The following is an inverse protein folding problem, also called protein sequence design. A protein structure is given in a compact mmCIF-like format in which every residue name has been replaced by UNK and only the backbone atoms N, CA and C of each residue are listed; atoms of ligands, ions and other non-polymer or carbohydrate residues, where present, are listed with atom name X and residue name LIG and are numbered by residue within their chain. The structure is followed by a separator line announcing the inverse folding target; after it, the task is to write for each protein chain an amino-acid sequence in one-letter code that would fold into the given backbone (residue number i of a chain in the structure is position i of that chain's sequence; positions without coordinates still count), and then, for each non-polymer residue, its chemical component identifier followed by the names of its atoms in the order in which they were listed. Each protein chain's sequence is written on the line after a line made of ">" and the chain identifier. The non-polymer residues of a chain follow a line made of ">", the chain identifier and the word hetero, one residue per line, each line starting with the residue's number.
data_IF_818891676862
#
_entry.id   IF_818891676862
#
_cell.length_a   1.000
_cell.length_b   1.000
_cell.length_c   1.000
_cell.angle_alpha   90.00
_cell.angle_beta   90.00
_cell.angle_gamma   90.00
#
_symmetry.space_group_name_H-M   'P 1'
#
loop_
_entity.id
_entity.type
_entity.pdbx_description
1 polymer ?
#
# COMPACT_ATOMS: atom_id res chain seq x y z
N UNK A 1 30.42 46.15 15.82
CA UNK A 1 30.00 45.99 17.29
C UNK A 1 28.98 44.74 17.77
N UNK A 2 29.85 44.04 18.68
CA UNK A 2 29.17 42.68 19.45
C UNK A 2 28.82 41.86 18.73
N UNK A 3 29.18 40.65 18.38
CA UNK A 3 29.32 39.51 19.60
C UNK A 3 27.64 38.62 19.65
N UNK A 4 27.45 37.71 19.43
CA UNK A 4 27.49 36.50 20.26
C UNK A 4 27.63 35.13 19.55
N UNK A 5 28.59 34.51 19.96
CA UNK A 5 29.11 32.92 19.16
C UNK A 5 28.64 31.82 20.62
N UNK A 6 29.11 30.85 19.98
CA UNK A 6 28.66 29.53 20.72
C UNK A 6 27.14 29.20 21.24
N UNK A 7 26.78 27.83 20.76
CA UNK A 7 27.33 26.36 20.99
C UNK A 7 26.59 25.47 19.75
N UNK A 8 27.08 24.84 18.96
CA UNK A 8 26.37 23.45 18.69
C UNK A 8 27.29 21.97 18.90
N UNK A 9 27.68 21.78 19.91
CA UNK A 9 28.85 20.80 20.08
C UNK A 9 27.90 19.56 19.63
N UNK A 10 29.26 18.21 18.87
CA UNK A 10 28.81 16.55 18.93
C UNK A 10 27.54 16.25 17.85
N UNK A 11 27.72 16.17 16.91
CA UNK A 11 27.65 14.75 16.08
C UNK A 11 28.85 14.04 15.08
N UNK A 12 28.92 13.11 15.99
CA UNK A 12 30.24 12.26 15.52
C UNK A 12 30.29 12.00 14.15
N UNK A 13 31.63 11.94 14.00
CA UNK A 13 32.44 11.39 12.58
C UNK A 13 32.33 9.62 12.61
N UNK A 14 31.28 9.35 11.67
CA UNK A 14 31.65 7.87 11.17
C UNK A 14 32.83 7.79 10.07
N UNK A 15 33.78 8.48 10.31
CA UNK A 15 34.47 7.33 9.20
C UNK A 15 34.24 6.05 8.64
N UNK A 16 33.65 5.87 7.53
CA UNK A 16 33.96 4.71 7.11
C UNK A 16 35.37 4.35 6.16
N UNK A 17 35.87 3.58 6.18
CA UNK A 17 37.33 3.29 5.95
C UNK A 17 36.62 2.21 4.55
N UNK A 18 37.08 2.99 3.41
CA UNK A 18 37.09 1.73 2.45
C UNK A 18 38.35 1.49 2.01
N UNK A 19 38.92 0.45 2.00
CA UNK A 19 40.24 -0.08 2.04
C UNK A 19 40.72 0.19 0.37
N UNK A 20 42.00 0.85 -0.40
CA UNK A 20 42.36 0.73 -1.59
C UNK A 20 42.59 -0.76 -2.29
N UNK A 21 42.16 -0.94 -3.30
CA UNK A 21 42.43 -1.71 -4.21
C UNK A 21 42.56 -0.74 -5.57
N UNK A 22 43.76 -0.28 -6.39
CA UNK A 22 44.10 0.54 -7.34
C UNK A 22 43.96 -0.88 -8.38
N UNK A 23 43.46 -1.20 -9.44
CA UNK A 23 44.02 -1.73 -10.74
C UNK A 23 44.12 -0.87 -11.61
N UNK A 24 45.06 -0.59 -12.29
CA UNK A 24 45.19 0.55 -13.65
C UNK A 24 44.44 -0.17 -14.79
N UNK A 25 43.67 0.10 -15.33
CA UNK A 25 43.20 -0.43 -17.30
C UNK A 25 43.75 0.72 -17.72
N UNK A 26 44.95 1.36 -18.32
CA UNK A 26 44.96 2.49 -19.13
C UNK A 26 44.11 2.15 -20.55
N UNK A 27 42.47 2.71 -20.12
CA UNK A 27 42.05 3.13 -21.97
C UNK A 27 42.10 4.40 -22.72
N UNK A 28 42.87 4.60 -24.03
CA UNK A 28 43.14 5.41 -24.79
C UNK A 28 41.90 6.39 -24.59
N UNK A 29 42.62 7.13 -24.14
CA UNK A 29 41.55 8.87 -24.36
C UNK A 29 41.49 9.29 -25.60
N UNK A 30 40.37 9.27 -26.73
CA UNK A 30 39.54 9.47 -27.62
C UNK A 30 38.92 10.25 -27.00
N UNK A 31 38.95 11.77 -27.59
CA UNK A 31 37.52 12.46 -26.92
C UNK A 31 36.33 11.97 -27.53
N UNK A 32 35.16 11.49 -26.60
CA UNK A 32 34.05 11.77 -27.18
C UNK A 32 33.71 13.07 -27.36
N UNK A 33 32.76 13.21 -28.32
CA UNK A 33 31.81 14.40 -28.71
C UNK A 33 31.26 14.48 -27.55
N UNK A 34 31.68 16.21 -26.72
CA UNK A 34 31.20 16.17 -26.02
C UNK A 34 29.74 16.97 -25.96
N UNK A 35 28.41 16.76 -25.49
CA UNK A 35 27.39 16.63 -25.23
C UNK A 35 26.88 17.88 -25.29
N UNK A 36 26.83 19.29 -26.34
CA UNK A 36 26.42 20.76 -26.48
C UNK A 36 25.69 20.85 -25.39
N UNK A 37 25.57 20.76 -24.35
CA UNK A 37 24.42 20.36 -23.26
C UNK A 37 23.94 22.31 -23.35
N UNK A 38 22.57 22.31 -23.76
CA UNK A 38 21.97 24.15 -23.84
C UNK A 38 22.13 23.78 -21.86
N UNK A 39 21.85 25.09 -21.28
CA UNK A 39 21.02 24.72 -20.19
C UNK A 39 21.24 24.66 -18.72
N UNK A 40 22.67 24.51 -18.09
CA UNK A 40 22.98 24.62 -16.67
C UNK A 40 22.26 25.29 -15.60
N UNK A 41 21.89 26.62 -16.13
CA UNK A 41 21.61 27.38 -15.50
C UNK A 41 19.89 27.01 -15.66
N UNK A 42 19.40 26.81 -16.33
CA UNK A 42 17.55 25.89 -16.54
C UNK A 42 17.40 25.15 -15.45
N UNK A 43 18.69 23.97 -15.43
CA UNK A 43 17.84 22.62 -14.98
C UNK A 43 18.02 23.33 -13.38
N UNK A 44 19.12 23.72 -13.02
CA UNK A 44 19.06 24.51 -11.48
C UNK A 44 18.42 24.85 -11.01
N UNK A 45 17.43 25.89 -11.92
CA UNK A 45 16.54 26.83 -11.34
C UNK A 45 15.42 25.94 -11.28
N UNK A 46 14.89 24.95 -11.90
CA UNK A 46 13.90 23.82 -12.22
C UNK A 46 13.67 23.16 -10.66
N UNK A 47 15.32 22.44 -10.58
CA UNK A 47 15.47 21.80 -9.40
C UNK A 47 15.26 22.78 -8.29
N UNK A 48 15.58 23.68 -7.87
CA UNK A 48 15.16 24.83 -6.85
C UNK A 48 14.08 25.40 -7.04
N UNK A 49 13.37 25.12 -7.75
CA UNK A 49 11.65 25.23 -7.65
C UNK A 49 11.09 24.33 -7.37
N UNK A 50 11.55 22.86 -7.49
CA UNK A 50 11.15 21.45 -6.91
C UNK A 50 11.15 21.67 -5.49
N UNK A 51 12.04 21.38 -5.31
CA UNK A 51 12.82 21.49 -3.94
C UNK A 51 11.89 22.43 -2.62
N UNK A 52 11.86 23.38 -3.34
CA UNK A 52 10.62 24.75 -2.72
C UNK A 52 9.23 24.55 -2.65
N UNK A 53 8.62 23.60 -3.61
CA UNK A 53 7.65 23.29 -3.96
C UNK A 53 7.29 21.64 -2.69
N UNK A 54 7.92 21.25 -2.61
CA UNK A 54 8.32 19.86 -2.12
C UNK A 54 8.70 20.20 -0.38
N UNK A 55 9.27 21.42 -0.28
CA UNK A 55 9.16 21.88 1.46
C UNK A 55 7.92 22.35 1.61
N UNK A 56 7.50 23.39 0.80
CA UNK A 56 6.21 24.36 1.43
C UNK A 56 5.10 23.00 1.25
N UNK A 57 5.03 22.14 1.10
CA UNK A 57 3.96 20.95 1.33
C UNK A 57 4.25 19.85 1.66
N UNK A 58 5.74 19.69 2.19
CA UNK A 58 5.77 18.86 3.49
C UNK A 58 5.46 19.82 4.74
N UNK A 59 5.82 21.10 4.71
CA UNK A 59 5.71 22.53 5.65
C UNK A 59 4.53 22.06 6.35
N UNK A 60 3.20 22.20 5.37
CA UNK A 60 1.76 22.21 5.11
C UNK A 60 1.41 21.19 5.64
N UNK A 61 1.82 20.09 5.52
CA UNK A 61 1.23 18.64 5.35
C UNK A 61 1.31 17.98 7.36
N UNK A 62 2.24 18.46 7.37
CA UNK A 62 3.08 18.29 9.04
C UNK A 62 2.52 18.81 9.90
N UNK A 63 2.34 20.96 9.24
CA UNK A 63 1.00 21.55 10.13
C UNK A 63 -0.18 20.89 10.18
N UNK A 64 -0.92 20.41 9.09
CA UNK A 64 -2.14 19.45 9.33
C UNK A 64 -2.32 18.17 9.78
N UNK A 65 -1.21 17.87 10.10
CA UNK A 65 -1.59 16.13 10.40
C UNK A 65 -2.29 16.29 11.94
N UNK A 66 -3.15 15.01 11.75
CA UNK A 66 -3.52 14.89 12.94
C UNK A 66 -3.19 14.14 14.02
N UNK A 67 -3.45 13.96 15.30
CA UNK A 67 -2.77 13.09 16.39
C UNK A 67 -3.03 11.45 15.80
N UNK A 68 -4.05 10.88 15.80
CA UNK A 68 -3.72 9.68 14.83
C UNK A 68 -2.65 9.25 13.63
N UNK A 69 -3.18 10.10 12.85
CA UNK A 69 -2.35 10.13 11.70
C UNK A 69 -0.70 9.63 12.24
N UNK A 70 -0.17 10.73 13.10
CA UNK A 70 1.05 11.34 13.35
C UNK A 70 1.65 9.33 14.25
N UNK A 71 -0.10 9.18 15.01
CA UNK A 71 0.92 7.93 15.86
C UNK A 71 0.70 6.61 14.77
N UNK A 72 -0.46 6.32 13.72
CA UNK A 72 0.38 5.39 12.87
C UNK A 72 1.47 5.58 11.69
N UNK A 73 1.97 6.78 11.74
CA UNK A 73 3.45 7.22 10.91
C UNK A 73 4.63 6.91 11.91
N UNK A 74 4.20 6.84 13.01
CA UNK A 74 5.13 6.54 14.44
C UNK A 74 5.01 4.82 14.05
N UNK A 75 3.92 4.31 14.26
CA UNK A 75 4.04 2.95 14.31
C UNK A 75 4.73 2.35 13.02
N UNK A 76 4.51 2.60 11.51
CA UNK A 76 4.57 2.12 10.51
C UNK A 76 6.13 2.62 10.33
N UNK A 77 6.82 3.39 11.07
CA UNK A 77 8.11 3.68 10.70
C UNK A 77 9.10 2.79 11.99
N UNK A 78 8.63 2.53 13.10
CA UNK A 78 8.64 1.33 13.75
C UNK A 78 8.62 0.15 13.23
N UNK A 79 8.02 -0.37 12.39
CA UNK A 79 7.83 -1.95 11.90
C UNK A 79 8.82 -1.44 10.75
N UNK A 80 9.34 -0.61 10.11
CA UNK A 80 10.61 -0.64 9.47
C UNK A 80 11.50 -1.15 9.93
N UNK A 81 11.98 -0.66 11.22
CA UNK A 81 13.16 -0.40 11.88
C UNK A 81 12.77 -2.20 12.58
N UNK A 82 11.64 -2.77 12.64
CA UNK A 82 11.82 -4.22 13.59
C UNK A 82 11.36 -5.41 12.67
N UNK A 83 12.38 -6.05 11.96
CA UNK A 83 12.11 -6.72 10.81
C UNK A 83 11.64 -8.59 11.28
N UNK A 84 11.49 -8.89 12.67
CA UNK A 84 10.99 -9.53 13.03
C UNK A 84 9.59 -9.45 13.55
N UNK A 85 9.35 -8.04 14.15
CA UNK A 85 7.74 -7.84 13.86
C UNK A 85 7.00 -7.37 12.74
N UNK A 86 7.66 -7.35 11.68
CA UNK A 86 7.32 -6.76 10.31
C UNK A 86 6.94 -8.30 9.76
N UNK A 87 7.98 -9.31 10.07
CA UNK A 87 7.78 -10.45 9.73
C UNK A 87 6.54 -11.02 10.27
N UNK A 88 6.81 -10.77 11.34
CA UNK A 88 4.63 -11.83 12.43
C UNK A 88 3.77 -10.55 11.81
N UNK A 89 3.57 -9.75 11.74
CA UNK A 89 2.40 -8.80 10.79
C UNK A 89 2.00 -9.37 9.49
N UNK A 90 2.83 -9.90 8.56
CA UNK A 90 2.78 -10.53 7.11
C UNK A 90 2.25 -11.93 7.18
N UNK A 91 3.16 -12.97 8.41
CA UNK A 91 2.67 -14.12 8.55
C UNK A 91 1.38 -14.44 8.97
N UNK A 92 1.31 -13.16 10.24
CA UNK A 92 -0.41 -13.07 11.20
C UNK A 92 -1.56 -13.01 9.86
N UNK A 93 -1.60 -12.08 8.42
CA UNK A 93 -2.58 -11.83 8.11
C UNK A 93 -2.31 -12.82 6.94
N UNK A 94 -1.10 -13.52 6.50
CA UNK A 94 -1.35 -14.35 5.31
C UNK A 94 -1.75 -15.99 6.08
N UNK A 95 -1.29 -16.48 7.26
CA UNK A 95 -1.87 -17.71 7.94
C UNK A 95 -2.48 -17.82 8.93
N UNK A 96 -2.64 -16.85 9.79
CA UNK A 96 -3.35 -16.82 10.77
C UNK A 96 -5.17 -17.28 10.85
N UNK A 97 -5.56 -16.77 9.36
CA UNK A 97 -6.99 -16.46 8.91
C UNK A 97 -7.41 -17.36 8.01
N UNK A 98 -6.44 -18.08 7.53
CA UNK A 98 -6.66 -19.08 6.27
C UNK A 98 -8.04 -20.07 6.81
N UNK A 99 -7.64 -20.38 8.07
CA UNK A 99 -8.61 -21.42 8.65
C UNK A 99 -10.06 -20.91 9.21
N UNK A 100 -10.98 -21.57 8.97
CA UNK A 100 -12.63 -20.87 9.74
C UNK A 100 -12.43 -21.73 11.33
N UNK A 101 -11.63 -22.93 11.61
CA UNK A 101 -11.68 -23.29 12.49
C UNK A 101 -10.59 -22.16 13.33
N UNK A 102 -11.26 -22.28 14.78
CA UNK A 102 -10.56 -20.83 15.76
C UNK A 102 -9.59 -21.67 16.18
N UNK A 103 -9.82 -22.59 16.41
CA UNK A 103 -8.66 -23.67 17.38
C UNK A 103 -7.41 -24.00 16.70
N UNK A 104 -7.32 -23.85 15.33
CA UNK A 104 -6.12 -24.15 14.52
C UNK A 104 -5.98 -23.05 14.37
N UNK A 105 -6.31 -21.77 13.95
CA UNK A 105 -6.37 -20.76 14.03
C UNK A 105 -5.29 -19.87 15.37
N UNK A 106 -5.94 -20.12 16.09
CA UNK A 106 -5.29 -19.83 18.00
C UNK A 106 -3.90 -20.75 17.71
N UNK A 107 -3.83 -22.01 17.56
CA UNK A 107 -2.33 -22.38 17.40
C UNK A 107 -1.55 -22.21 16.78
N UNK A 108 -1.90 -21.13 15.34
CA UNK A 108 -0.77 -20.42 14.53
C UNK A 108 -0.59 -19.32 15.34
N UNK A 109 -1.68 -18.75 15.83
CA UNK A 109 -1.33 -17.21 16.16
C UNK A 109 -0.09 -17.58 16.93
N UNK A 110 -0.33 -18.19 18.52
CA UNK A 110 0.85 -18.97 19.14
C UNK A 110 2.25 -19.00 19.03
N UNK A 111 1.92 -19.86 17.58
CA UNK A 111 3.56 -20.32 16.80
C UNK A 111 4.29 -19.07 16.21
N UNK A 112 3.31 -18.78 15.59
CA UNK A 112 3.99 -17.10 14.92
C UNK A 112 4.73 -16.83 16.00
N UNK A 113 3.56 -16.13 17.14
CA UNK A 113 4.48 -15.27 18.14
C UNK A 113 5.63 -15.96 18.90
N UNK A 114 5.72 -17.62 19.15
CA UNK A 114 6.90 -17.50 19.61
C UNK A 114 7.57 -17.48 18.43
N UNK A 115 7.68 -17.65 16.68
CA UNK A 115 8.91 -18.01 16.19
C UNK A 115 9.69 -16.47 16.13
N UNK A 116 8.20 -15.01 15.51
CA UNK A 116 8.96 -13.67 15.34
C UNK A 116 8.95 -13.03 17.13
N UNK A 117 7.99 -13.40 17.98
CA UNK A 117 8.28 -12.51 19.37
C UNK A 117 6.69 -11.75 18.78
N UNK A 118 7.05 -10.35 20.53
CA UNK A 118 5.93 -9.72 19.97
C UNK A 118 6.60 -8.51 19.79
N UNK A 119 5.93 -7.61 18.46
CA UNK A 119 6.67 -6.94 18.13
C UNK A 119 6.95 -5.50 18.48
N UNK A 120 8.19 -5.00 18.89
CA UNK A 120 8.78 -4.09 19.72
C UNK A 120 8.14 -2.56 18.78
N UNK A 121 7.51 -2.84 17.97
CA UNK A 121 7.11 -1.46 16.87
C UNK A 121 5.50 -0.90 17.80
N UNK A 122 5.20 -2.45 18.06
CA UNK A 122 3.83 -1.55 19.13
C UNK A 122 3.73 -1.02 20.39
N UNK A 123 2.87 -0.43 20.83
CA UNK A 123 2.61 0.54 21.59
C UNK A 123 2.52 -0.39 22.98
N UNK A 124 3.10 -0.05 24.13
CA UNK A 124 3.41 -1.13 25.68
C UNK A 124 2.25 -1.64 25.62
N UNK A 125 0.91 -1.43 25.33
CA UNK A 125 -0.48 -1.76 25.78
C UNK A 125 -0.54 -2.16 24.75
N UNK A 126 -0.24 -2.22 23.57
CA UNK A 126 -1.08 -3.45 22.54
C UNK A 126 0.31 -4.51 22.54
N UNK A 127 1.28 -4.72 23.10
CA UNK A 127 1.98 -5.70 23.59
C UNK A 127 1.76 -6.59 24.40
N UNK A 128 1.01 -5.79 25.81
CA UNK A 128 0.25 -6.59 26.49
C UNK A 128 -0.47 -7.51 26.26
N UNK A 129 -1.58 -6.55 25.70
CA UNK A 129 -2.68 -7.03 24.71
C UNK A 129 -2.69 -8.34 24.28
N UNK A 130 -1.42 -8.27 23.35
CA UNK A 130 -1.03 -9.15 22.64
C UNK A 130 -0.48 -10.79 23.26
N UNK A 131 0.32 -10.17 24.72
CA UNK A 131 0.79 -11.46 25.25
C UNK A 131 -0.51 -12.00 25.97
N UNK A 132 -1.48 -11.30 26.11
CA UNK A 132 -2.49 -11.78 26.72
C UNK A 132 -3.15 -12.43 25.77
N UNK A 133 -3.53 -11.95 24.95
CA UNK A 133 -4.34 -12.79 23.88
C UNK A 133 -3.62 -14.40 23.78
N UNK A 134 -2.12 -14.40 23.00
CA UNK A 134 -1.91 -15.92 23.07
C UNK A 134 -1.99 -16.49 24.87
N UNK A 135 -2.33 -16.41 26.06
CA UNK A 135 -2.75 -16.84 26.80
C UNK A 135 -3.71 -16.83 26.53
N UNK A 136 -4.42 -16.36 26.65
CA UNK A 136 -6.11 -15.86 26.60
C UNK A 136 -6.77 -17.38 25.16
N UNK A 137 -5.90 -17.25 24.13
CA UNK A 137 -6.31 -18.01 22.83
C UNK A 137 -6.20 -19.73 23.40
N UNK A 138 -5.55 -20.50 24.54
CA UNK A 138 -5.19 -21.20 25.06
C UNK A 138 -6.92 -22.18 25.22
N UNK A 139 -7.55 -20.72 25.87
CA UNK A 139 -8.63 -21.21 26.97
C UNK A 139 -9.85 -20.83 25.95
N UNK A 140 -9.84 -19.44 25.32
CA UNK A 140 -11.43 -19.35 24.46
C UNK A 140 -10.81 -19.01 23.19
N UNK A 141 -10.28 -19.92 22.29
CA UNK A 141 -9.62 -19.56 21.12
C UNK A 141 -10.89 -18.89 19.92
N UNK A 142 -12.27 -19.54 20.35
CA UNK A 142 -13.53 -18.87 20.08
C UNK A 142 -14.02 -17.57 20.21
N UNK A 143 -13.35 -17.04 21.32
CA UNK A 143 -13.76 -15.29 21.77
C UNK A 143 -12.38 -14.58 20.90
N UNK A 144 -11.09 -15.44 21.22
CA UNK A 144 -9.65 -14.60 21.30
C UNK A 144 -9.73 -13.74 19.66
N UNK A 145 -9.80 -15.37 18.43
CA UNK A 145 -9.34 -15.12 16.97
C UNK A 145 -10.53 -14.29 16.77
N UNK A 146 -11.73 -14.54 16.65
CA UNK A 146 -12.34 -13.51 16.23
C UNK A 146 -12.54 -11.99 16.44
N UNK A 147 -11.86 -11.39 17.77
CA UNK A 147 -11.37 -10.20 18.25
C UNK A 147 -10.16 -9.92 17.57
N UNK A 148 -9.13 -10.37 17.59
CA UNK A 148 -7.99 -10.18 16.63
C UNK A 148 -8.12 -9.89 15.23
N UNK A 149 -9.47 -10.72 14.87
CA UNK A 149 -9.48 -10.34 12.88
C UNK A 149 -9.83 -8.91 13.38
N UNK A 150 -11.29 -9.14 13.86
CA UNK A 150 -11.98 -7.54 14.37
C UNK A 150 -10.71 -6.37 14.30
N UNK A 151 -9.96 -6.35 15.44
CA UNK A 151 -8.83 -5.44 15.15
C UNK A 151 -8.02 -5.12 14.17
N UNK A 152 -7.37 -6.27 13.41
CA UNK A 152 -6.92 -6.38 12.26
C UNK A 152 -7.60 -5.68 10.99
N UNK A 153 -9.30 -5.59 11.10
CA UNK A 153 -9.68 -4.99 10.34
C UNK A 153 -10.23 -3.94 10.52
N UNK A 154 -10.77 -3.31 11.66
CA UNK A 154 -10.09 -1.90 11.87
C UNK A 154 -9.28 -1.17 12.07
N UNK A 155 -8.45 -1.68 12.12
CA UNK A 155 -6.85 -0.87 11.71
C UNK A 155 -6.75 -0.98 9.80
N UNK A 156 -7.29 -1.53 8.86
CA UNK A 156 -7.23 -1.83 7.68
C UNK A 156 -8.49 -1.04 7.00
N UNK A 157 -9.87 -0.49 7.62
CA UNK A 157 -10.88 -0.42 7.38
C UNK A 157 -10.26 1.21 6.63
N UNK A 158 -9.93 2.35 6.67
CA UNK A 158 -9.05 2.88 6.81
C UNK A 158 -8.31 3.10 4.99
N UNK A 159 -8.32 1.87 4.95
CA UNK A 159 -7.39 1.63 3.35
C UNK A 159 -8.55 0.51 2.24
N UNK A 160 -8.97 -0.19 3.36
CA UNK A 160 -9.94 -0.90 2.47
C UNK A 160 -11.14 -0.64 2.81
N UNK A 161 -11.92 -0.11 2.05
CA UNK A 161 -13.61 -0.33 2.10
C UNK A 161 -14.33 -1.28 2.05
N UNK A 162 -15.49 -0.79 2.62
CA UNK A 162 -16.39 -2.05 3.10
C UNK A 162 -17.24 -2.06 1.97
N UNK A 163 -17.24 -3.57 1.62
CA UNK A 163 -18.38 -3.94 0.34
C UNK A 163 -19.66 -3.93 0.21
N UNK A 164 -20.22 -3.75 1.00
CA UNK A 164 -21.66 -3.56 1.65
C UNK A 164 -22.52 -1.87 0.95
N UNK A 165 -23.27 -1.95 0.40
CA UNK A 165 -23.55 -0.83 -0.10
C UNK A 165 -23.90 0.31 0.66
N UNK A 166 -24.33 0.43 1.56
CA UNK A 166 -24.42 1.13 2.51
C UNK A 166 -23.30 2.26 2.82
N UNK A 167 -22.63 1.27 3.46
CA UNK A 167 -20.92 2.07 3.95
C UNK A 167 -20.61 2.51 2.83
N UNK A 168 -20.39 1.90 1.70
CA UNK A 168 -19.81 2.52 0.16
C UNK A 168 -20.49 3.94 -0.08
N UNK A 169 -21.78 3.76 -0.08
CA UNK A 169 -22.48 5.22 -0.42
C UNK A 169 -22.10 6.30 0.37
N UNK A 170 -22.09 6.03 2.03
CA UNK A 170 -21.59 6.94 2.98
C UNK A 170 -20.53 7.63 2.40
N UNK A 171 -19.53 6.49 2.16
CA UNK A 171 -17.96 6.88 1.88
C UNK A 171 -17.79 7.90 1.06
N UNK A 172 -18.45 7.24 -0.32
CA UNK A 172 -18.42 8.06 -1.52
C UNK A 172 -19.04 9.53 -1.48
N UNK A 173 -20.07 9.31 -0.99
CA UNK A 173 -20.95 11.02 -0.71
C UNK A 173 -20.17 11.68 0.25
N UNK A 174 -19.01 11.67 1.14
CA UNK A 174 -18.67 12.43 2.73
C UNK A 174 -17.12 12.65 1.41
N UNK A 175 -16.88 12.01 0.87
CA UNK A 175 -15.27 12.49 0.15
C UNK A 175 -16.13 13.19 -1.59
N UNK A 176 -17.11 13.00 -1.67
CA UNK A 176 -17.58 13.65 -2.89
C UNK A 176 -17.65 15.13 -2.45
N UNK A 177 -18.53 15.32 -0.97
CA UNK A 177 -18.27 16.54 -0.13
C UNK A 177 -16.69 17.39 0.39
N UNK A 178 -16.12 16.48 0.11
CA UNK A 178 -14.45 16.87 0.16
C UNK A 178 -13.95 17.46 -0.67
N UNK A 179 -14.52 17.54 -1.83
CA UNK A 179 -13.96 17.09 -3.56
C UNK A 179 -13.26 16.49 -4.06
N UNK A 180 -13.43 14.83 -3.57
CA UNK A 180 -12.37 13.95 -3.74
C UNK A 180 -13.25 13.42 -5.09
N UNK A 181 -12.30 12.85 -6.31
CA UNK A 181 -12.71 11.90 -7.03
C UNK A 181 -12.76 10.69 -6.59
N UNK A 182 -13.30 9.37 -6.54
CA UNK A 182 -12.89 7.92 -5.71
C UNK A 182 -13.04 6.89 -6.96
N UNK A 183 -11.35 6.25 -7.11
CA UNK A 183 -11.40 5.15 -7.88
C UNK A 183 -11.49 4.13 -7.03
N UNK A 184 -13.12 3.33 -7.60
CA UNK A 184 -13.00 1.72 -6.91
C UNK A 184 -12.04 0.99 -7.84
N UNK A 185 -11.36 0.47 -6.65
CA UNK A 185 -10.91 -1.07 -6.83
C UNK A 185 -11.18 -2.21 -6.30
N UNK A 186 -11.86 -3.51 -6.97
CA UNK A 186 -12.01 -4.41 -6.05
C UNK A 186 -10.63 -5.36 -5.64
N UNK A 187 -10.81 -5.59 -4.32
CA UNK A 187 -9.97 -6.79 -3.73
C UNK A 187 -10.53 -7.78 -4.01
N UNK A 188 -9.23 -8.62 -4.18
CA UNK A 188 -9.43 -10.13 -4.61
C UNK A 188 -8.09 -11.00 -4.93
N UNK A 189 -7.58 -11.68 -5.07
CA UNK A 189 -7.03 -12.97 -5.97
C UNK A 189 -7.29 -13.00 -7.36
N UNK A 190 -6.54 -13.17 -7.87
CA UNK A 190 -6.71 -13.92 -9.38
C UNK A 190 -7.74 -14.64 -9.64
N UNK A 191 -7.98 -14.44 -10.66
CA UNK A 191 -9.49 -15.53 -10.80
C UNK A 191 -9.16 -16.60 -11.09
N UNK A 192 -8.98 -17.77 -10.47
CA UNK A 192 -9.09 -19.01 -11.02
C UNK A 192 -9.41 -19.89 -12.06
N UNK A 193 -10.70 -18.97 -12.31
CA UNK A 193 -11.09 -19.74 -13.34
C UNK A 193 -12.54 -18.63 -14.62
N UNK A 194 -13.08 -18.99 -15.56
CA UNK A 194 -13.77 -18.20 -16.40
C UNK A 194 -15.22 -18.00 -15.26
N UNK A 195 -16.06 -18.80 -14.76
CA UNK A 195 -17.13 -18.69 -13.97
C UNK A 195 -16.46 -17.19 -12.72
N UNK A 196 -15.67 -17.94 -12.09
CA UNK A 196 -15.05 -16.39 -11.04
C UNK A 196 -14.84 -15.49 -12.00
N UNK A 197 -14.10 -15.62 -13.05
CA UNK A 197 -13.77 -14.20 -13.80
C UNK A 197 -15.02 -13.17 -14.34
N UNK A 198 -16.48 -14.27 -15.16
CA UNK A 198 -17.57 -13.59 -15.02
C UNK A 198 -17.98 -12.59 -13.69
N UNK A 199 -18.31 -13.25 -12.52
CA UNK A 199 -18.66 -12.96 -11.68
C UNK A 199 -17.61 -11.61 -10.92
N UNK A 200 -16.57 -11.72 -11.13
CA UNK A 200 -15.93 -10.39 -11.12
C UNK A 200 -16.63 -9.18 -12.34
N UNK A 201 -16.58 -9.54 -13.15
CA UNK A 201 -17.11 -8.83 -14.49
C UNK A 201 -18.47 -8.33 -14.12
N UNK A 202 -19.66 -9.09 -13.70
CA UNK A 202 -20.56 -8.92 -13.35
C UNK A 202 -20.53 -7.92 -12.32
N UNK A 203 -19.62 -7.86 -11.25
CA UNK A 203 -19.77 -7.06 -9.80
C UNK A 203 -19.29 -5.54 -10.56
N UNK A 204 -18.44 -5.36 -11.34
CA UNK A 204 -18.22 -4.51 -11.92
C UNK A 204 -18.92 -3.26 -12.72
N UNK A 205 -19.88 -4.26 -13.54
CA UNK A 205 -20.86 -3.64 -14.12
C UNK A 205 -22.24 -2.95 -13.23
N UNK A 206 -22.15 -4.20 -12.30
CA UNK A 206 -23.53 -3.50 -11.14
C UNK A 206 -22.88 -2.26 -10.29
N UNK A 207 -21.28 -2.14 -9.99
CA UNK A 207 -20.90 -1.11 -9.74
C UNK A 207 -21.24 0.24 -10.75
N UNK A 208 -20.66 -0.08 -11.87
CA UNK A 208 -20.97 0.70 -13.72
C UNK A 208 -22.46 1.35 -13.13
N UNK A 209 -23.23 0.72 -12.85
CA UNK A 209 -24.91 0.88 -13.30
C UNK A 209 -25.48 1.93 -11.64
N UNK A 210 -24.05 1.72 -10.72
CA UNK A 210 -24.38 2.27 -9.55
C UNK A 210 -24.35 4.42 -9.48
N UNK A 211 -25.23 5.46 -9.28
CA UNK A 211 -25.27 6.09 -10.26
C UNK A 211 -24.04 7.24 -8.57
N UNK A 212 -23.91 6.38 -7.89
CA UNK A 212 -22.87 6.88 -6.82
C UNK A 212 -21.41 6.93 -7.59
N UNK A 213 -20.87 5.63 -8.13
CA UNK A 213 -19.72 5.68 -8.67
C UNK A 213 -19.42 6.40 -9.78
N UNK A 214 -18.16 6.70 -9.96
CA UNK A 214 -18.11 7.95 -11.07
C UNK A 214 -16.79 7.30 -11.60
N UNK A 215 -15.87 6.42 -10.99
CA UNK A 215 -14.39 5.90 -11.40
C UNK A 215 -14.03 4.62 -10.73
N UNK A 216 -14.17 3.67 -11.90
CA UNK A 216 -13.66 2.27 -11.51
C UNK A 216 -12.29 1.86 -12.15
N UNK A 217 -11.48 1.25 -11.44
CA UNK A 217 -10.13 0.33 -12.01
C UNK A 217 -10.94 -1.14 -12.27
N UNK A 218 -10.69 -1.37 -13.25
CA UNK A 218 -10.60 -3.13 -13.62
C UNK A 218 -8.91 -3.47 -13.96
N UNK A 219 -8.48 -4.98 -13.81
CA UNK A 219 -7.56 -5.30 -13.89
C UNK A 219 -7.80 -6.37 -14.94
N UNK A 220 -6.94 -6.85 -16.33
CA UNK A 220 -7.92 -7.62 -17.28
C UNK A 220 -7.36 -8.85 -16.54
N UNK A 221 -6.52 -9.26 -15.70
CA UNK A 221 -6.53 -10.85 -14.75
C UNK A 221 -7.48 -10.97 -13.51
N UNK A 222 -8.57 -10.14 -13.26
CA UNK A 222 -10.03 -10.47 -12.61
C UNK A 222 -10.39 -10.45 -13.80
N UNK A 223 -10.67 -10.32 -14.83
CA UNK A 223 -12.52 -10.16 -15.70
C UNK A 223 -11.70 -11.96 -16.88
N UNK A 224 -10.85 -12.00 -16.71
CA UNK A 224 -10.85 -12.79 -17.93
C UNK A 224 -9.43 -13.83 -17.36
N UNK A 225 -9.68 -15.15 -17.20
CA UNK A 225 -8.53 -16.34 -16.17
C UNK A 225 -7.89 -16.97 -17.14
N UNK A 226 -7.76 -16.47 -18.27
CA UNK A 226 -6.86 -17.54 -19.71
C UNK A 226 -5.97 -16.91 -19.92
N UNK A 227 -5.46 -15.62 -19.41
CA UNK A 227 -4.11 -14.50 -20.31
C UNK A 227 -2.91 -15.69 -20.43
N UNK A 228 -2.70 -15.85 -22.26
CA UNK A 228 -1.92 -16.49 -22.62
C UNK A 228 -1.14 -15.53 -23.58
N UNK A 229 -0.03 -15.07 -23.49
CA UNK A 229 0.93 -14.84 -24.33
C UNK A 229 1.19 -15.62 -25.55
N UNK A 230 0.89 -17.20 -25.77
CA UNK A 230 0.75 -18.01 -26.72
C UNK A 230 -0.05 -17.79 -27.93
N UNK A 231 -0.61 -17.69 -27.53
CA UNK A 231 -2.57 -17.64 -27.67
C UNK A 231 -2.70 -15.96 -27.83
N UNK A 232 -1.64 -15.35 -28.62
CA UNK A 232 -2.05 -14.05 -28.42
C UNK A 232 -3.32 -13.33 -29.29
N UNK A 233 -3.46 -14.39 -30.19
CA UNK A 233 -4.71 -13.33 -30.70
C UNK A 233 -6.28 -13.38 -30.32
N UNK A 234 -5.87 -15.00 -30.00
CA UNK A 234 -7.55 -15.62 -29.28
C UNK A 234 -7.36 -14.66 -27.90
N UNK A 235 -6.42 -14.38 -27.03
CA UNK A 235 -6.61 -13.90 -26.02
C UNK A 235 -6.43 -11.97 -26.06
N UNK A 236 -6.27 -11.44 -26.74
CA UNK A 236 -6.51 -10.41 -27.06
C UNK A 236 -8.13 -9.99 -27.54
N UNK A 237 -8.85 -11.19 -28.29
CA UNK A 237 -10.36 -10.98 -28.65
C UNK A 237 -10.97 -11.28 -27.26
N UNK A 238 -10.57 -11.83 -26.85
CA UNK A 238 -11.29 -12.55 -25.63
C UNK A 238 -11.38 -11.12 -24.44
N UNK A 239 -10.05 -10.20 -24.36
CA UNK A 239 -10.11 -9.06 -23.49
C UNK A 239 -10.78 -8.12 -24.05
N UNK A 240 -10.24 -7.95 -25.64
CA UNK A 240 -11.50 -6.62 -25.64
C UNK A 240 -12.85 -6.85 -25.79
N UNK A 241 -13.11 -7.69 -25.87
CA UNK A 241 -14.83 -8.45 -25.24
C UNK A 241 -15.46 -7.92 -24.56
N UNK A 242 -14.78 -8.31 -23.41
CA UNK A 242 -14.87 -8.04 -22.17
C UNK A 242 -15.00 -6.41 -21.73
N UNK A 243 -13.95 -5.83 -22.20
CA UNK A 243 -13.39 -4.71 -21.83
C UNK A 243 -14.93 -3.45 -22.51
N UNK A 244 -15.12 -3.65 -23.70
CA UNK A 244 -16.00 -3.15 -24.81
C UNK A 244 -17.26 -3.49 -23.91
N UNK A 245 -17.57 -4.15 -23.08
CA UNK A 245 -18.68 -4.54 -22.21
C UNK A 245 -18.70 -3.34 -20.97
N UNK A 246 -17.44 -3.15 -20.44
CA UNK A 246 -17.03 -2.14 -19.12
C UNK A 246 -17.73 -0.89 -19.59
N UNK A 247 -16.74 -0.78 -20.74
CA UNK A 247 -16.67 0.83 -21.21
C UNK A 247 -18.04 1.05 -21.77
N UNK A 248 -19.15 0.11 -22.38
CA UNK A 248 -20.22 0.44 -23.33
C UNK A 248 -21.22 0.70 -21.72
N UNK A 249 -20.86 0.17 -20.79
CA UNK A 249 -21.63 0.42 -19.66
C UNK A 249 -21.33 2.05 -18.82
N UNK A 250 -20.12 1.95 -19.03
CA UNK A 250 -19.41 3.27 -18.52
C UNK A 250 -19.97 4.62 -19.31
N UNK A 251 -20.10 4.68 -20.32
CA UNK A 251 -20.79 5.67 -21.03
C UNK A 251 -21.71 6.81 -20.95
N UNK A 252 -23.04 5.79 -20.56
CA UNK A 252 -23.99 6.87 -20.66
C UNK A 252 -23.98 7.65 -19.63
N UNK A 253 -23.06 7.33 -18.52
CA UNK A 253 -23.01 8.03 -17.28
C UNK A 253 -21.66 8.90 -17.50
N UNK A 254 -20.97 9.08 -18.18
CA UNK A 254 -19.35 9.51 -18.44
C UNK A 254 -18.45 8.95 -17.43
N UNK A 255 -18.45 7.92 -17.07
CA UNK A 255 -17.78 7.14 -15.87
C UNK A 255 -16.20 7.32 -16.44
N UNK A 256 -15.62 7.09 -15.55
CA UNK A 256 -14.31 6.67 -15.93
C UNK A 256 -13.78 5.49 -15.45
N UNK A 257 -13.18 4.40 -16.56
CA UNK A 257 -12.94 3.24 -16.74
C UNK A 257 -11.43 3.05 -16.76
N UNK A 258 -10.83 2.70 -15.27
CA UNK A 258 -8.87 2.49 -16.01
C UNK A 258 -8.81 1.19 -15.63
N UNK A 259 -7.70 0.49 -16.48
CA UNK A 259 -7.52 -0.39 -17.04
C UNK A 259 -6.01 -0.46 -16.47
N UNK A 260 -5.69 -1.33 -15.06
CA UNK A 260 -4.91 -1.48 -14.76
C UNK A 260 -4.14 -2.47 -14.65
#
# INVERSE_FOLDING_TARGET
>A
MQKYRQDFGRLGTYRYGMNTNRQSLSVISSPSPQPTSPGLAGQSDICGRVTRVAEQLLVSALAQQRPNERAEAVKLGGMMDDPAGKALTFAMVDEVFRSHDATVAAKRFRELIRQFGVPRYLPLLDRLLMHAGVLASRIAPRLVIPAIARRMRADSSRVILAGEKEPLHQYLANRTDEGFRINLNHLGEAVLGEAEAANRLAAVLQHLSDPAVSYISVKISSIYSQVSLVAWDQTLAEIKDRLRTLYRAAAPGGKFVNLD
#
